data_IF_805100135891
#
_entry.id   IF_805100135891
#
_cell.length_a   1.000
_cell.length_b   1.000
_cell.length_c   1.000
_cell.angle_alpha   90.00
_cell.angle_beta   90.00
_cell.angle_gamma   90.00
#
_symmetry.space_group_name_H-M   'P 1'
#
loop_
_entity.id
_entity.type
_entity.pdbx_description
1 polymer ?
#
# COMPACT_ATOMS: atom_id res chain seq x y z
N UNK A 1 -16.72 1.33 8.41
CA UNK A 1 -15.89 0.51 7.69
C UNK A 1 -16.89 -0.38 6.60
N UNK A 2 -16.74 0.45 5.74
CA UNK A 2 -17.35 -0.56 4.08
C UNK A 2 -16.69 -0.55 2.66
N UNK A 3 -16.97 -0.79 1.82
CA UNK A 3 -15.97 -1.09 0.89
C UNK A 3 -15.69 0.29 0.05
N UNK A 4 -16.41 1.14 -0.07
CA UNK A 4 -16.32 2.99 -0.24
C UNK A 4 -15.08 3.47 0.43
N UNK A 5 -15.15 3.43 1.72
CA UNK A 5 -14.36 3.72 2.68
C UNK A 5 -12.85 3.03 2.25
N UNK A 6 -13.03 1.50 1.81
CA UNK A 6 -11.45 0.67 1.65
C UNK A 6 -11.43 1.19 0.56
N UNK A 7 -11.80 1.60 -0.56
CA UNK A 7 -11.40 2.05 -1.76
C UNK A 7 -10.69 3.22 -2.11
N UNK A 8 -11.25 4.51 -1.17
CA UNK A 8 -10.84 5.16 -0.87
C UNK A 8 -9.40 5.38 -0.06
N UNK A 9 -9.59 4.92 0.74
CA UNK A 9 -7.93 3.84 1.24
C UNK A 9 -7.19 3.90 0.36
N UNK A 10 -7.57 2.75 -0.59
CA UNK A 10 -6.64 2.86 -1.64
C UNK A 10 -6.17 3.19 -2.48
N UNK A 11 -7.15 4.50 -3.02
CA UNK A 11 -6.60 5.52 -3.52
C UNK A 11 -5.43 6.43 -3.16
N UNK A 12 -5.65 6.79 -1.69
CA UNK A 12 -4.82 7.71 -1.03
C UNK A 12 -3.50 6.30 -0.88
N UNK A 13 -3.80 5.60 -0.45
CA UNK A 13 -2.21 4.43 -0.66
C UNK A 13 -1.31 5.02 -2.00
N UNK A 14 -2.25 4.60 -3.04
CA UNK A 14 -1.98 4.53 -4.79
C UNK A 14 -1.14 6.05 -4.90
N UNK A 15 -1.81 7.28 -4.40
CA UNK A 15 -0.87 8.50 -4.94
C UNK A 15 0.49 8.00 -4.24
N UNK A 16 0.76 7.73 -2.75
CA UNK A 16 2.26 7.72 -1.94
C UNK A 16 2.80 6.56 -2.90
N UNK A 17 2.45 5.22 -3.22
CA UNK A 17 3.02 4.37 -4.26
C UNK A 17 3.45 5.06 -5.08
N UNK A 18 2.51 5.44 -6.15
CA UNK A 18 3.49 6.71 -6.73
C UNK A 18 4.65 7.50 -6.97
N UNK A 19 4.27 8.34 -5.95
CA UNK A 19 5.11 9.72 -5.14
C UNK A 19 6.35 9.23 -4.74
N UNK A 20 6.20 8.21 -4.27
CA UNK A 20 7.23 7.48 -3.59
C UNK A 20 8.10 6.07 -5.03
N UNK A 21 7.54 5.82 -6.02
CA UNK A 21 8.04 5.27 -6.89
C UNK A 21 8.07 3.70 -6.59
N UNK A 22 7.70 3.68 -5.83
CA UNK A 22 7.47 2.17 -5.14
C UNK A 22 6.20 1.53 -4.68
N UNK A 23 5.95 0.19 -5.22
CA UNK A 23 3.99 0.49 -5.38
C UNK A 23 3.80 -1.53 -4.62
N UNK A 24 2.83 -1.37 -3.83
CA UNK A 24 2.24 -2.77 -3.10
C UNK A 24 1.80 -3.93 -3.43
N UNK A 25 1.59 -5.03 -3.56
CA UNK A 25 0.56 -5.83 -3.96
C UNK A 25 -0.44 -6.12 -2.77
N UNK A 26 -1.50 -6.00 -3.31
CA UNK A 26 -3.17 -6.12 -2.42
C UNK A 26 -4.18 -6.84 -3.01
N UNK A 27 -4.54 -6.99 -1.85
CA UNK A 27 -5.92 -7.38 -2.59
C UNK A 27 -7.09 -7.02 -1.43
N UNK A 28 -8.00 -6.84 -2.13
CA UNK A 28 -9.52 -6.38 -1.39
C UNK A 28 -10.60 -6.83 -1.28
N UNK A 29 -10.95 -7.31 -0.14
CA UNK A 29 -12.29 -8.01 -0.12
C UNK A 29 -13.58 -7.52 0.81
N UNK A 30 -14.31 -6.87 0.21
CA UNK A 30 -15.64 -5.96 0.82
C UNK A 30 -14.85 -4.75 1.37
N UNK A 31 -14.59 -4.53 2.70
CA UNK A 31 -13.68 -3.61 3.59
C UNK A 31 -12.80 -3.95 3.75
N UNK A 32 -12.52 -4.95 3.92
CA UNK A 32 -10.66 -5.53 4.19
C UNK A 32 -9.84 -5.52 2.91
N UNK A 33 -8.83 -4.31 3.46
CA UNK A 33 -7.59 -4.56 2.55
C UNK A 33 -6.40 -5.19 3.02
N UNK A 34 -5.73 -6.12 2.69
CA UNK A 34 -4.83 -6.94 2.40
C UNK A 34 -3.34 -6.60 1.16
N UNK A 35 -2.52 -5.99 2.47
CA UNK A 35 -0.81 -5.41 1.58
C UNK A 35 -0.14 -5.91 2.20
N UNK A 36 1.09 -6.56 0.67
CA UNK A 36 2.20 -7.21 0.78
C UNK A 36 3.33 -6.45 0.57
N UNK A 37 4.20 -6.08 1.16
CA UNK A 37 5.05 -4.55 0.15
C UNK A 37 6.75 -5.90 0.10
N UNK A 38 7.23 -5.88 -0.93
CA UNK A 38 8.49 -6.44 -1.11
C UNK A 38 9.39 -5.78 -2.09
N UNK A 39 10.07 -5.54 -2.27
CA UNK A 39 11.22 -4.59 -3.86
C UNK A 39 11.27 -6.05 -4.56
N UNK A 40 10.90 -6.03 -5.47
CA UNK A 40 10.35 -7.19 -7.22
C UNK A 40 11.61 -6.87 -7.48
N UNK A 41 12.42 -5.95 -7.84
CA UNK A 41 13.79 -6.08 -8.55
C UNK A 41 14.50 -6.70 -7.35
N UNK A 42 14.48 -6.27 -6.32
CA UNK A 42 15.82 -7.00 -5.11
C UNK A 42 15.69 -8.50 -4.39
N UNK A 43 13.74 -8.80 -4.99
CA UNK A 43 13.42 -9.85 -4.10
C UNK A 43 13.25 -10.30 -2.88
N UNK A 44 13.46 -8.96 -2.45
CA UNK A 44 13.15 -9.33 -0.68
C UNK A 44 13.02 -7.68 -0.39
N UNK A 45 12.88 -7.65 1.23
CA UNK A 45 12.38 -6.39 1.44
C UNK A 45 13.74 -5.93 1.91
N UNK A 46 13.15 -4.20 1.40
CA UNK A 46 14.71 -2.96 1.59
C UNK A 46 13.93 -2.38 2.31
N UNK A 47 14.21 -0.42 2.49
CA UNK A 47 13.71 0.14 2.93
C UNK A 47 12.81 1.11 1.99
N UNK A 48 12.85 0.91 1.01
CA UNK A 48 11.57 1.22 0.01
C UNK A 48 10.31 0.37 0.42
N UNK A 49 10.32 -0.09 1.24
CA UNK A 49 8.95 -1.35 1.73
C UNK A 49 8.95 -0.72 2.93
N UNK A 50 10.05 -0.28 3.89
CA UNK A 50 9.65 0.37 5.09
C UNK A 50 8.89 1.83 5.21
N UNK A 51 9.63 2.79 4.27
CA UNK A 51 8.93 3.84 3.78
C UNK A 51 7.37 3.45 2.89
N UNK A 52 7.02 2.93 2.11
CA UNK A 52 5.82 2.56 1.86
C UNK A 52 4.80 2.51 3.11
N UNK A 53 5.44 1.14 4.03
CA UNK A 53 4.21 1.11 4.72
C UNK A 53 3.99 2.20 5.99
N UNK A 54 5.61 3.62 5.95
CA UNK A 54 5.28 4.38 6.88
C UNK A 54 4.38 5.44 6.57
N UNK A 55 4.40 5.08 4.54
CA UNK A 55 3.45 6.37 4.16
C UNK A 55 1.96 5.55 4.02
N UNK A 56 2.07 4.54 3.99
CA UNK A 56 0.18 3.97 4.45
C UNK A 56 -0.08 4.46 5.95
N UNK A 57 0.35 3.87 6.89
CA UNK A 57 -0.17 3.89 8.36
C UNK A 57 -0.25 5.94 8.28
N UNK A 58 0.23 6.55 7.86
CA UNK A 58 0.04 7.97 7.78
C UNK A 58 -1.11 8.22 6.99
N UNK A 59 -2.03 7.83 6.24
CA UNK A 59 -3.12 7.92 5.24
C UNK A 59 -4.39 6.96 6.04
N UNK A 60 -4.04 5.72 6.78
CA UNK A 60 -4.95 4.98 7.21
C UNK A 60 -6.08 5.85 7.75
#
# INVERSE_FOLDING_TARGET
ADFAEAFAFMGRVAAEAERLGHHPDWSNSWNRVVIDLISHDAGEVTARDLELAQAIDAVR
#
